data_IF_340630084373
#
_entry.id   IF_340630084373
#
_cell.length_a   1.000
_cell.length_b   1.000
_cell.length_c   1.000
_cell.angle_alpha   90.00
_cell.angle_beta   90.00
_cell.angle_gamma   90.00
#
_symmetry.space_group_name_H-M   'P 1'
#
loop_
_entity.id
_entity.type
_entity.pdbx_description
1 polymer ?
#
# COMPACT_ATOMS: atom_id res chain seq x y z
N UNK A 1 15.49 1.29 -1.54
CA UNK A 1 16.94 0.63 -3.03
C UNK A 1 16.65 1.58 -4.15
N UNK A 2 17.47 1.69 -5.14
CA UNK A 2 17.12 2.67 -6.29
C UNK A 2 15.97 2.59 -6.84
N UNK A 3 14.90 0.98 -7.07
CA UNK A 3 14.17 1.53 -7.67
C UNK A 3 12.71 2.26 -7.28
N UNK A 4 13.00 2.42 -5.53
CA UNK A 4 11.77 2.50 -4.82
C UNK A 4 12.21 4.26 -5.22
N UNK A 5 13.20 4.66 -5.43
CA UNK A 5 13.82 6.37 -5.80
C UNK A 5 13.11 6.56 -6.76
N UNK A 6 13.23 5.63 -8.09
CA UNK A 6 12.75 5.97 -9.49
C UNK A 6 11.37 6.05 -9.39
N UNK A 7 10.27 5.55 -8.83
CA UNK A 7 9.00 5.42 -8.62
C UNK A 7 8.59 6.41 -7.67
N UNK A 8 9.44 7.10 -6.97
CA UNK A 8 9.12 8.52 -5.71
C UNK A 8 9.44 9.49 -6.78
N UNK A 9 10.41 9.79 -7.35
CA UNK A 9 10.66 10.33 -8.15
C UNK A 9 9.80 10.87 -9.81
N UNK A 10 9.65 9.32 -9.66
CA UNK A 10 8.50 9.06 -11.41
C UNK A 10 7.08 9.64 -10.80
N UNK A 11 6.44 9.51 -9.35
CA UNK A 11 5.32 10.09 -8.93
C UNK A 11 5.22 11.55 -8.43
N UNK A 12 5.92 12.22 -8.21
CA UNK A 12 6.40 13.56 -7.64
C UNK A 12 6.44 14.48 -9.11
N UNK A 13 7.13 13.98 -10.09
CA UNK A 13 6.89 14.60 -11.62
C UNK A 13 5.64 14.37 -11.93
N UNK A 14 4.97 13.50 -12.00
CA UNK A 14 3.85 13.60 -12.30
C UNK A 14 2.48 14.69 -11.31
N UNK A 15 2.64 14.22 -10.46
CA UNK A 15 2.17 15.38 -9.47
C UNK A 15 2.98 15.17 -8.03
N UNK A 16 2.80 16.37 -7.42
CA UNK A 16 3.17 16.29 -5.70
C UNK A 16 2.42 15.87 -4.88
N UNK A 17 1.33 15.38 -5.02
CA UNK A 17 -0.03 14.96 -4.35
C UNK A 17 0.16 13.03 -4.30
N UNK A 18 0.52 12.53 -5.55
CA UNK A 18 0.92 11.30 -5.95
C UNK A 18 1.94 10.93 -4.85
N UNK A 19 2.81 11.98 -5.32
CA UNK A 19 4.24 11.71 -3.99
C UNK A 19 4.24 11.48 -2.98
N UNK A 20 3.55 12.52 -2.53
CA UNK A 20 3.02 12.91 -0.79
C UNK A 20 2.31 11.65 -0.61
N UNK A 21 1.18 10.85 -1.36
CA UNK A 21 0.18 9.89 -0.90
C UNK A 21 2.08 8.36 -0.91
N UNK A 22 2.58 8.27 -1.80
CA UNK A 22 2.99 7.42 -1.78
C UNK A 22 3.91 7.17 -0.79
N UNK A 23 4.36 8.57 -0.07
CA UNK A 23 5.34 8.51 1.14
C UNK A 23 4.56 8.15 2.32
N UNK A 24 3.06 8.58 2.56
CA UNK A 24 2.49 8.28 3.71
C UNK A 24 2.57 7.27 3.83
N UNK A 25 2.09 6.18 2.33
CA UNK A 25 1.93 4.69 2.62
C UNK A 25 2.73 4.15 3.09
N UNK A 26 4.11 4.71 2.24
CA UNK A 26 5.63 3.73 2.24
C UNK A 26 6.02 3.93 3.88
N UNK A 27 5.79 5.22 4.88
CA UNK A 27 6.46 5.14 6.02
C UNK A 27 5.12 4.76 7.14
N UNK A 28 3.88 4.79 6.31
CA UNK A 28 3.35 3.82 7.57
C UNK A 28 3.55 2.26 7.60
N UNK A 29 3.07 1.70 6.16
CA UNK A 29 3.48 0.29 6.08
C UNK A 29 4.94 0.03 6.60
N UNK A 30 5.75 0.81 6.55
CA UNK A 30 7.35 0.11 7.07
C UNK A 30 7.42 -0.02 8.70
N UNK A 31 6.58 1.19 9.39
CA UNK A 31 6.53 1.07 10.37
C UNK A 31 5.56 0.03 11.04
N UNK A 32 4.30 -0.46 10.55
CA UNK A 32 3.49 -1.32 10.55
C UNK A 32 4.50 -2.71 10.34
N UNK A 33 5.04 -2.94 9.60
CA UNK A 33 5.57 -4.28 9.06
C UNK A 33 7.05 -3.99 10.43
N UNK A 34 7.46 -3.38 11.11
CA UNK A 34 8.79 -3.16 11.97
C UNK A 34 7.41 -3.93 13.51
N UNK A 35 6.29 -3.26 13.65
CA UNK A 35 5.98 -3.36 14.76
C UNK A 35 5.72 -4.90 14.85
N UNK A 36 4.48 -5.21 13.63
CA UNK A 36 4.20 -7.09 13.34
C UNK A 36 5.70 -7.68 13.77
N UNK A 37 6.58 -7.45 12.90
CA UNK A 37 8.10 -8.41 12.95
C UNK A 37 8.23 -8.36 14.50
N UNK A 38 8.37 -7.21 15.23
CA UNK A 38 8.63 -7.30 16.70
C UNK A 38 7.66 -8.22 17.76
N UNK A 39 6.79 -8.38 17.05
CA UNK A 39 5.18 -9.20 17.94
C UNK A 39 5.68 -10.60 17.49
N UNK A 40 5.76 -10.75 15.86
CA UNK A 40 5.81 -11.94 15.91
C UNK A 40 7.25 -12.98 16.30
N UNK A 41 8.44 -12.24 17.09
CA UNK A 41 9.12 -12.87 17.29
C UNK A 41 9.46 -13.01 19.16
N UNK A 42 8.31 -12.45 19.67
CA UNK A 42 8.75 -12.38 20.48
C UNK A 42 6.88 -13.45 20.97
N UNK A 43 6.29 -13.50 20.13
CA UNK A 43 5.00 -15.15 20.28
C UNK A 43 5.71 -16.04 19.36
N UNK A 44 6.20 -16.36 18.82
CA UNK A 44 6.62 -17.71 17.87
C UNK A 44 8.25 -18.02 18.46
N UNK A 45 8.98 -19.00 18.61
CA UNK A 45 10.08 -19.72 19.19
C UNK A 45 10.84 -20.49 17.99
N UNK A 46 9.86 -20.49 16.61
CA UNK A 46 9.89 -21.00 15.46
C UNK A 46 10.15 -19.90 14.25
N UNK A 47 10.50 -18.69 14.82
CA UNK A 47 10.62 -17.10 13.95
C UNK A 47 11.68 -17.52 12.87
N UNK A 48 11.76 -17.84 11.80
CA UNK A 48 12.92 -17.63 10.91
C UNK A 48 12.48 -15.53 10.56
N UNK A 49 13.88 -15.80 11.25
CA UNK A 49 14.37 -14.04 10.78
C UNK A 49 14.97 -14.07 9.36
N UNK A 50 13.62 -13.58 8.52
CA UNK A 50 13.81 -14.06 7.02
C UNK A 50 13.04 -12.77 6.40
N UNK A 51 11.95 -12.20 6.80
CA UNK A 51 11.03 -10.97 6.91
C UNK A 51 11.45 -10.30 5.36
N UNK A 52 12.30 -10.39 4.67
CA UNK A 52 13.34 -9.72 3.62
C UNK A 52 12.06 -9.68 2.54
N UNK A 53 10.84 -10.18 2.13
CA UNK A 53 9.88 -10.14 1.24
C UNK A 53 8.57 -9.13 1.82
N UNK A 54 9.08 -8.37 1.16
CA UNK A 54 8.45 -6.62 1.32
C UNK A 54 8.55 -5.49 0.18
N UNK A 55 10.04 -5.33 0.10
CA UNK A 55 10.37 -4.14 -0.69
C UNK A 55 10.28 -4.60 -2.40
N UNK A 56 9.99 -6.01 -2.51
CA UNK A 56 9.45 -6.45 -4.02
C UNK A 56 8.37 -6.00 -3.76
N UNK A 57 7.61 -6.30 -3.06
CA UNK A 57 5.95 -6.81 -3.10
C UNK A 57 5.73 -5.20 -3.24
N UNK A 58 6.09 -4.27 -2.52
CA UNK A 58 6.05 -2.61 -2.48
C UNK A 58 6.63 -2.19 -3.71
N UNK A 59 7.48 -2.51 -4.41
CA UNK A 59 7.34 -1.98 -5.91
C UNK A 59 6.95 -2.31 -6.66
N UNK A 60 6.65 -3.70 -6.85
CA UNK A 60 5.56 -4.39 -8.04
C UNK A 60 4.01 -3.55 -7.73
N UNK A 61 3.84 -3.30 -6.23
CA UNK A 61 1.81 -2.21 -6.34
C UNK A 61 2.35 -1.35 -6.59
N UNK A 62 3.58 -0.50 -6.63
CA UNK A 62 3.90 1.13 -6.72
C UNK A 62 4.15 1.01 -8.18
N UNK A 63 4.73 0.53 -8.39
CA UNK A 63 5.28 0.38 -10.10
C UNK A 63 3.78 0.46 -11.15
N UNK A 64 2.80 -0.25 -10.52
CA UNK A 64 1.53 -0.12 -11.23
C UNK A 64 0.49 1.46 -11.31
N UNK A 65 0.67 1.63 -9.96
CA UNK A 65 0.28 3.05 -9.47
C UNK A 65 0.85 4.60 -9.93
N UNK A 66 2.55 4.05 -10.17
CA UNK A 66 3.75 5.21 -10.93
C UNK A 66 2.95 4.95 -12.45
N UNK A 67 2.78 4.10 -13.02
CA UNK A 67 2.45 3.87 -14.78
C UNK A 67 1.10 4.23 -14.90
N UNK A 68 0.09 4.15 -13.90
CA UNK A 68 -0.92 5.12 -13.97
C UNK A 68 -1.13 6.40 -14.31
N UNK A 69 -0.08 6.94 -12.65
CA UNK A 69 0.09 8.14 -12.59
C UNK A 69 1.31 9.23 -13.72
N UNK A 70 1.89 8.44 -14.23
CA UNK A 70 2.37 8.61 -15.69
C UNK A 70 1.45 8.97 -16.36
N UNK A 71 0.84 7.66 -16.43
CA UNK A 71 -0.35 7.88 -17.40
C UNK A 71 -1.43 9.22 -18.11
N UNK A 72 -1.81 9.50 -16.76
CA UNK A 72 -2.50 10.52 -15.95
C UNK A 72 -1.81 12.29 -16.64
N UNK A 73 -0.30 12.06 -15.80
CA UNK A 73 0.35 13.30 -16.71
C UNK A 73 0.43 13.75 -17.94
N UNK A 74 0.72 12.58 -18.61
CA UNK A 74 0.53 12.50 -20.27
C UNK A 74 -0.77 13.10 -20.59
N UNK A 75 -1.57 12.53 -20.04
CA UNK A 75 -2.95 13.04 -21.04
C UNK A 75 -3.31 14.31 -20.12
N UNK A 76 -2.87 14.97 -19.45
CA UNK A 76 -3.44 16.11 -18.57
C UNK A 76 -1.96 17.14 -19.05
N UNK A 77 -1.03 16.61 -20.12
CA UNK A 77 -0.10 17.61 -20.51
C UNK A 77 1.00 18.15 -19.20
N UNK A 78 1.24 17.77 -18.72
CA UNK A 78 2.10 17.38 -17.49
C UNK A 78 1.72 18.69 -16.49
N UNK A 79 0.01 19.32 -16.73
CA UNK A 79 -0.39 19.84 -15.62
C UNK A 79 -1.19 19.33 -14.76
N UNK A 80 -0.92 19.56 -13.53
CA UNK A 80 -1.52 18.85 -12.25
C UNK A 80 -2.85 19.28 -12.12
N UNK A 81 -3.93 18.69 -12.86
CA UNK A 81 -5.21 19.02 -12.31
C UNK A 81 -5.71 17.95 -11.57
N UNK A 82 -6.29 19.26 -10.68
CA UNK A 82 -7.73 18.56 -9.78
C UNK A 82 -8.57 17.76 -10.20
N UNK A 83 -9.17 16.93 -9.06
CA UNK A 83 -9.80 16.35 -9.68
C UNK A 83 -11.09 17.28 -9.97
N UNK A 84 -11.55 16.93 -11.16
CA UNK A 84 -12.70 17.71 -12.12
C UNK A 84 -13.71 16.52 -12.55
N UNK A 85 -14.55 16.01 -12.08
CA UNK A 85 -15.07 14.83 -12.78
C UNK A 85 -16.33 15.38 -13.83
N UNK A 86 -16.83 16.53 -13.69
CA UNK A 86 -17.30 17.33 -14.96
C UNK A 86 -16.71 17.30 -16.43
N UNK A 87 -15.17 18.03 -16.22
CA UNK A 87 -14.28 18.70 -16.95
C UNK A 87 -13.61 17.20 -17.69
N UNK A 88 -13.27 16.27 -16.85
CA UNK A 88 -12.25 15.13 -17.38
C UNK A 88 -12.31 14.02 -16.70
N UNK A 89 -13.87 13.64 -17.13
CA UNK A 89 -13.92 11.78 -15.98
C UNK A 89 -13.62 10.88 -16.36
N UNK A 90 -12.36 10.61 -17.67
CA UNK A 90 -11.35 9.55 -17.59
C UNK A 90 -10.41 10.08 -16.91
N UNK A 91 -10.06 11.21 -16.51
CA UNK A 91 -8.87 12.01 -15.55
C UNK A 91 -9.04 11.12 -14.53
N UNK A 92 -10.08 11.54 -13.75
CA UNK A 92 -10.24 11.28 -12.38
C UNK A 92 -11.14 9.98 -11.99
N UNK A 93 -11.79 8.87 -13.27
CA UNK A 93 -11.74 7.45 -12.85
C UNK A 93 -10.24 6.98 -12.96
N UNK A 94 -9.19 7.51 -13.51
CA UNK A 94 -7.86 6.48 -13.36
C UNK A 94 -7.06 7.12 -12.41
N UNK A 95 -7.49 8.55 -11.36
CA UNK A 95 -6.95 9.04 -9.94
C UNK A 95 -7.67 8.17 -9.13
N UNK A 96 -9.17 7.50 -9.65
CA UNK A 96 -9.67 6.91 -8.32
C UNK A 96 -8.97 5.44 -8.55
N UNK A 97 -8.57 5.14 -9.59
CA UNK A 97 -8.08 4.11 -9.88
C UNK A 97 -6.63 3.50 -8.81
N UNK A 98 -5.70 5.19 -9.31
CA UNK A 98 -4.94 5.01 -8.11
C UNK A 98 -5.18 4.76 -7.20
N UNK A 99 -5.77 5.49 -6.18
CA UNK A 99 -6.42 5.65 -4.54
C UNK A 99 -6.70 4.08 -4.25
N UNK A 100 -7.52 3.29 -5.32
CA UNK A 100 -8.19 2.44 -4.98
C UNK A 100 -6.89 0.89 -4.85
N UNK A 101 -5.96 1.22 -5.93
CA UNK A 101 -5.16 0.28 -5.94
C UNK A 101 -4.15 0.46 -5.03
N UNK A 102 -3.30 1.65 -4.63
CA UNK A 102 -2.98 1.84 -3.38
C UNK A 102 -3.52 1.46 -1.92
N UNK A 103 -5.30 1.55 -2.22
CA UNK A 103 -5.83 1.12 -0.55
C UNK A 103 -5.69 -0.44 -0.76
N UNK A 104 -5.71 -0.75 -1.84
CA UNK A 104 -6.05 -2.64 -1.68
C UNK A 104 -4.75 -2.74 -1.07
N UNK A 105 -3.41 -2.55 -1.77
CA UNK A 105 -2.03 -2.97 -1.60
C UNK A 105 -1.74 -2.58 -0.30
N UNK A 106 -2.03 -1.23 0.53
CA UNK A 106 -1.61 -1.26 1.54
C UNK A 106 -3.11 -2.08 2.36
N UNK A 107 -3.60 -1.91 2.35
CA UNK A 107 -5.07 -2.98 2.80
C UNK A 107 -4.61 -5.03 3.63
N UNK A 108 -3.87 -5.23 2.92
CA UNK A 108 -3.11 -6.51 2.43
C UNK A 108 -2.32 -6.80 3.36
N UNK A 109 -1.33 -5.46 3.20
CA UNK A 109 -0.26 -5.70 4.31
C UNK A 109 -0.72 -4.91 5.81
N UNK A 110 -1.31 -4.08 5.81
CA UNK A 110 -2.10 -3.57 7.10
C UNK A 110 -3.47 -4.76 7.69
N UNK A 111 -4.03 -5.09 7.22
CA UNK A 111 -4.57 -6.56 7.24
C UNK A 111 -3.57 -7.83 8.32
N UNK A 112 -2.65 -8.20 7.42
CA UNK A 112 -1.62 -9.20 8.34
C UNK A 112 -0.93 -8.85 9.30
N UNK A 113 -0.20 -7.47 9.22
CA UNK A 113 0.63 -6.71 10.83
C UNK A 113 -0.21 -6.30 11.65
N UNK A 114 -1.62 -6.08 11.33
CA UNK A 114 -2.53 -5.16 12.43
C UNK A 114 -3.20 -6.96 13.07
N UNK A 115 -3.35 -7.44 11.95
CA UNK A 115 -4.56 -8.73 12.53
C UNK A 115 -3.56 -9.78 13.85
N UNK A 116 -2.22 -9.97 13.46
CA UNK A 116 -1.31 -10.25 14.61
C UNK A 116 -1.01 -9.24 15.60
N UNK A 117 -1.58 -8.32 15.76
CA UNK A 117 -1.57 -7.44 16.90
C UNK A 117 -2.50 -7.73 18.11
N UNK A 118 -3.41 -8.06 17.12
CA UNK A 118 -4.74 -8.46 17.88
C UNK A 118 -5.03 -9.06 18.81
N UNK A 119 -5.86 -8.93 20.35
CA UNK A 119 -5.62 -9.61 21.57
C UNK A 119 -6.70 -10.69 20.95
N UNK A 120 -8.16 -10.64 20.39
CA UNK A 120 -9.10 -10.67 20.16
C UNK A 120 -8.73 -12.30 19.54
N UNK A 121 -9.71 -12.62 19.83
CA UNK A 121 -9.41 -14.39 19.28
C UNK A 121 -9.78 -14.57 17.47
N UNK A 122 -9.34 -15.22 16.95
CA UNK A 122 -9.72 -15.45 15.46
C UNK A 122 -10.79 -15.82 15.23
N UNK A 123 -12.04 -15.21 14.74
CA UNK A 123 -13.34 -16.04 14.15
C UNK A 123 -13.26 -16.22 12.83
N UNK A 124 -13.84 -17.80 12.31
CA UNK A 124 -13.73 -18.15 10.95
C UNK A 124 -15.43 -16.80 10.35
N UNK A 125 -14.98 -16.61 9.44
CA UNK A 125 -15.48 -15.89 8.49
C UNK A 125 -17.10 -16.23 8.24
N UNK A 126 -17.14 -17.28 7.86
CA UNK A 126 -17.86 -18.79 7.33
C UNK A 126 -19.05 -19.13 8.45
N UNK A 127 -18.58 -19.25 9.83
CA UNK A 127 -18.86 -19.93 10.97
C UNK A 127 -19.23 -18.70 11.95
N UNK A 128 -18.83 -17.53 12.00
CA UNK A 128 -18.38 -16.75 13.66
C UNK A 128 -17.79 -17.39 14.74
N UNK A 129 -17.20 -18.55 14.56
CA UNK A 129 -16.88 -19.67 15.65
C UNK A 129 -15.52 -18.77 15.96
N UNK A 130 -14.73 -19.03 16.98
CA UNK A 130 -13.60 -18.78 17.61
C UNK A 130 -12.62 -20.11 17.08
N UNK A 131 -11.43 -19.83 16.50
CA UNK A 131 -10.57 -20.51 15.52
C UNK A 131 -10.04 -21.47 16.08
N UNK A 132 -9.60 -20.97 17.89
CA UNK A 132 -9.35 -22.05 18.47
C UNK A 132 -10.23 -22.35 20.02
N UNK A 133 -11.03 -23.44 19.81
CA UNK A 133 -11.83 -23.72 20.92
C UNK A 133 -11.36 -24.49 21.69
N UNK A 134 -10.94 -23.93 22.78
CA UNK A 134 -10.23 -24.60 24.13
C UNK A 134 -11.56 -25.12 24.85
#
# INVERSE_FOLDING_TARGET
GFAGFLVMSASIMASFRFGALLLVFFFTSSKLTKLGTEKKRKNDAEYKEGGQRDWMQVLVNSSIATALALGVAYLTGWNDICLNSEKAPLVTGLIGGILGHYACCNGDTWSSEIGVLSSSQPQLITTFKGLFQR
#
